data_IF_154356103673
#
_entry.id   IF_154356103673
#
_cell.length_a   1.000
_cell.length_b   1.000
_cell.length_c   1.000
_cell.angle_alpha   90.00
_cell.angle_beta   90.00
_cell.angle_gamma   90.00
#
_symmetry.space_group_name_H-M   'P 1'
#
loop_
_entity.id
_entity.type
_entity.pdbx_description
1 polymer ?
#
# COMPACT_ATOMS: atom_id res chain seq x y z
N UNK A 1 10.09 5.74 12.97
CA UNK A 1 10.50 4.88 11.29
C UNK A 1 11.50 3.73 11.71
N UNK A 2 10.85 2.49 11.47
CA UNK A 2 12.09 1.80 11.40
C UNK A 2 12.98 1.82 9.99
N UNK A 3 14.01 1.78 10.35
CA UNK A 3 15.08 1.94 8.91
C UNK A 3 14.74 0.81 8.02
N UNK A 4 15.64 0.52 7.01
CA UNK A 4 15.46 -0.37 5.96
C UNK A 4 16.53 -1.62 7.04
N UNK A 5 17.46 -1.11 7.60
CA UNK A 5 18.37 -2.33 8.25
C UNK A 5 17.34 -3.30 9.42
N UNK A 6 16.93 -2.17 10.29
CA UNK A 6 15.30 -2.69 11.19
C UNK A 6 14.64 -3.82 10.23
N UNK A 7 13.69 -3.08 9.22
CA UNK A 7 12.63 -3.43 8.46
C UNK A 7 13.42 -4.66 8.24
N UNK A 8 14.08 -5.20 7.77
CA UNK A 8 14.32 -6.42 6.82
C UNK A 8 15.54 -6.84 7.93
N UNK A 9 16.42 -6.54 8.20
CA UNK A 9 17.06 -7.90 9.39
C UNK A 9 17.22 -7.62 10.52
N UNK A 10 16.40 -6.63 11.18
CA UNK A 10 16.46 -6.65 12.67
C UNK A 10 16.28 -7.94 13.48
N UNK A 11 15.30 -8.69 13.00
CA UNK A 11 15.15 -10.31 13.35
C UNK A 11 16.71 -10.76 13.85
N UNK A 12 17.60 -10.85 12.40
CA UNK A 12 19.23 -11.08 12.23
C UNK A 12 20.32 -10.63 12.96
N UNK A 13 19.85 -9.42 13.59
CA UNK A 13 20.83 -8.60 13.62
C UNK A 13 22.01 -8.97 14.65
N UNK A 14 21.46 -9.73 15.59
CA UNK A 14 22.23 -10.38 17.00
C UNK A 14 23.03 -11.66 16.23
N UNK A 15 22.49 -12.40 15.45
CA UNK A 15 23.43 -13.41 14.76
C UNK A 15 24.23 -12.61 13.45
N UNK A 16 23.74 -12.02 12.54
CA UNK A 16 25.03 -11.59 12.05
C UNK A 16 26.17 -11.18 12.78
N UNK A 17 25.96 -10.30 13.69
CA UNK A 17 27.39 -9.49 14.67
C UNK A 17 28.20 -10.70 15.26
N UNK A 18 27.26 -11.96 16.05
CA UNK A 18 28.24 -13.02 16.43
C UNK A 18 28.97 -14.25 15.30
N UNK A 19 27.85 -14.30 13.98
CA UNK A 19 29.12 -14.83 12.99
C UNK A 19 30.06 -13.75 12.60
N UNK A 20 30.00 -12.70 12.13
CA UNK A 20 30.61 -11.58 11.77
C UNK A 20 31.83 -11.70 12.75
N UNK A 21 31.42 -11.49 14.09
CA UNK A 21 32.85 -11.99 15.19
C UNK A 21 33.73 -13.05 14.86
N UNK A 22 33.03 -14.22 14.99
CA UNK A 22 33.36 -15.37 15.05
C UNK A 22 34.25 -15.92 13.40
N UNK A 23 34.16 -14.98 12.58
CA UNK A 23 34.96 -15.36 10.36
C UNK A 23 35.71 -14.56 10.77
N UNK A 24 35.49 -13.52 11.43
CA UNK A 24 36.96 -12.84 11.09
C UNK A 24 37.83 -12.34 12.19
N UNK A 25 37.77 -12.93 13.52
CA UNK A 25 38.50 -12.91 14.77
C UNK A 25 40.14 -12.99 14.48
N UNK A 26 40.33 -14.04 13.53
CA UNK A 26 41.75 -14.65 13.14
C UNK A 26 41.67 -12.95 12.20
N UNK A 27 41.37 -12.38 11.41
CA UNK A 27 41.55 -11.16 10.37
C UNK A 27 40.88 -10.40 10.40
N UNK A 28 40.64 -8.94 11.39
CA UNK A 28 39.84 -7.76 11.23
C UNK A 28 39.79 -7.04 10.21
N UNK A 29 41.30 -6.53 9.83
CA UNK A 29 41.28 -6.22 8.39
C UNK A 29 40.73 -6.62 7.10
N UNK A 30 40.71 -8.30 7.13
CA UNK A 30 39.83 -8.53 6.32
C UNK A 30 38.66 -8.36 5.77
N UNK A 31 37.61 -7.82 6.89
CA UNK A 31 36.34 -7.51 6.89
C UNK A 31 36.03 -6.21 6.50
N UNK A 32 36.69 -5.46 6.80
CA UNK A 32 36.91 -4.02 6.15
C UNK A 32 37.26 -4.20 4.85
N UNK A 33 37.76 -4.73 4.44
CA UNK A 33 38.13 -4.65 2.72
C UNK A 33 36.95 -5.36 2.04
N UNK A 34 36.41 -6.51 2.58
CA UNK A 34 35.16 -6.93 2.27
C UNK A 34 33.71 -6.14 2.31
N UNK A 35 33.81 -5.22 3.22
CA UNK A 35 32.39 -4.03 3.23
C UNK A 35 32.97 -3.26 2.28
N UNK A 36 34.13 -2.76 2.27
CA UNK A 36 34.40 -1.30 1.14
C UNK A 36 34.26 -1.90 -0.17
N UNK A 37 34.45 -3.03 -0.38
CA UNK A 37 34.29 -3.83 -1.90
C UNK A 37 32.93 -4.09 -2.48
N UNK A 38 32.16 -3.60 -1.28
CA UNK A 38 30.59 -3.94 -0.84
C UNK A 38 30.72 -2.57 -1.29
N UNK A 39 31.12 -1.63 -1.40
CA UNK A 39 30.50 -0.17 -1.51
C UNK A 39 30.06 0.68 -0.10
N UNK A 40 30.69 -0.21 1.09
CA UNK A 40 30.57 0.39 2.50
C UNK A 40 31.64 1.69 2.86
N UNK A 41 31.55 2.57 2.82
CA UNK A 41 32.44 3.79 3.55
C UNK A 41 32.76 3.52 5.19
N UNK A 42 34.13 2.99 5.16
CA UNK A 42 34.86 2.53 5.92
C UNK A 42 35.41 3.62 6.57
N UNK A 43 35.21 4.81 6.21
CA UNK A 43 35.95 5.86 6.64
C UNK A 43 35.52 6.55 8.27
N UNK A 44 34.85 6.00 8.57
CA UNK A 44 34.22 6.24 10.06
C UNK A 44 34.38 4.48 10.98
N UNK A 45 35.18 3.59 10.21
CA UNK A 45 35.67 2.39 10.96
C UNK A 45 36.64 2.30 11.51
N UNK A 46 37.28 2.53 12.68
CA UNK A 46 39.00 3.04 13.00
C UNK A 46 39.35 1.65 13.50
N UNK A 47 40.89 1.30 12.18
CA UNK A 47 41.01 0.15 12.40
C UNK A 47 42.10 0.34 13.64
N UNK A 48 42.19 0.86 15.12
CA UNK A 48 42.53 0.48 15.90
C UNK A 48 41.70 0.26 17.08
N UNK A 49 40.88 0.10 16.68
CA UNK A 49 39.35 -0.84 17.30
C UNK A 49 39.33 -1.95 17.89
N UNK A 50 38.78 -2.78 18.29
CA UNK A 50 38.58 -4.04 18.22
C UNK A 50 37.80 -4.66 17.54
N UNK A 51 37.89 -5.93 16.78
CA UNK A 51 37.00 -6.14 16.08
C UNK A 51 35.23 -5.95 16.35
N UNK A 52 34.70 -6.46 17.28
CA UNK A 52 33.63 -6.32 18.08
C UNK A 52 33.15 -5.36 17.70
N UNK A 53 34.05 -4.01 17.84
CA UNK A 53 33.30 -2.48 17.71
C UNK A 53 33.14 -1.98 16.88
N UNK A 54 34.34 -3.01 16.10
CA UNK A 54 34.36 -2.21 14.03
C UNK A 54 32.40 -2.82 14.06
N UNK A 55 32.47 -4.22 14.19
CA UNK A 55 31.46 -4.51 13.57
C UNK A 55 30.00 -4.15 14.22
N UNK A 56 30.06 -3.92 15.27
CA UNK A 56 29.13 -3.10 16.09
C UNK A 56 28.71 -1.69 15.67
N UNK A 57 29.96 -1.15 15.54
CA UNK A 57 29.46 0.40 14.43
C UNK A 57 29.22 0.26 12.67
N UNK A 58 29.53 -0.75 12.07
CA UNK A 58 29.30 -0.99 10.52
C UNK A 58 27.68 -1.85 10.73
N UNK A 59 26.98 -2.34 12.10
CA UNK A 59 25.63 -2.46 12.18
C UNK A 59 24.67 -1.16 12.45
N UNK A 60 25.56 -0.43 13.07
CA UNK A 60 24.75 0.93 13.58
C UNK A 60 24.65 1.96 12.25
N UNK A 61 25.89 1.82 11.57
CA UNK A 61 25.82 2.43 10.09
C UNK A 61 24.82 2.11 9.02
N UNK A 62 24.49 0.49 9.27
CA UNK A 62 24.15 0.41 8.44
C UNK A 62 22.14 0.86 8.59
N UNK A 63 22.17 1.60 9.64
CA UNK A 63 20.82 2.63 9.70
C UNK A 63 20.76 2.79 9.08
N UNK A 64 21.84 3.61 8.76
CA UNK A 64 21.46 4.92 7.86
C UNK A 64 21.78 4.29 5.84
N UNK A 65 21.87 2.99 5.78
CA UNK A 65 22.04 3.17 3.90
C UNK A 65 20.73 2.56 3.78
N UNK A 66 20.37 2.96 2.37
CA UNK A 66 18.91 2.85 2.07
C UNK A 66 19.42 1.28 1.19
N UNK A 67 18.31 0.61 0.89
CA UNK A 67 18.27 -0.50 0.52
C UNK A 67 19.37 -1.05 -0.94
N UNK A 68 19.52 -0.38 -2.06
CA UNK A 68 20.85 -0.77 -2.80
C UNK A 68 21.91 -1.43 -2.10
N UNK A 69 21.91 -0.16 -1.30
CA UNK A 69 23.90 0.09 -0.29
C UNK A 69 23.66 -1.16 0.66
N UNK A 70 22.56 -1.68 1.79
CA UNK A 70 21.94 -2.58 1.85
C UNK A 70 22.42 -4.05 0.97
N UNK A 71 22.08 -4.18 0.23
CA UNK A 71 22.15 -5.25 -0.76
C UNK A 71 23.81 -5.47 -1.29
N UNK A 72 24.21 -3.95 -1.69
CA UNK A 72 25.87 -4.82 -1.96
C UNK A 72 26.59 -4.83 -1.15
N UNK A 73 26.59 -4.38 -0.18
CA UNK A 73 27.42 -5.28 1.13
C UNK A 73 27.20 -6.11 1.81
N UNK A 74 25.55 -6.48 1.93
CA UNK A 74 25.04 -8.25 1.82
C UNK A 74 26.16 -8.95 1.47
N UNK A 75 25.52 -8.61 -0.39
CA UNK A 75 25.80 -9.74 -1.16
C UNK A 75 27.15 -10.07 -1.48
N UNK A 76 28.34 -8.83 -0.88
CA UNK A 76 30.05 -9.07 -0.91
C UNK A 76 30.34 -9.99 0.16
N UNK A 77 29.47 -9.73 1.64
CA UNK A 77 30.03 -10.40 2.65
C UNK A 77 29.29 -11.85 2.59
N UNK A 78 28.17 -12.28 2.04
CA UNK A 78 27.98 -13.67 1.26
C UNK A 78 28.82 -14.43 0.63
N UNK A 79 29.22 -13.68 -0.08
CA UNK A 79 30.02 -14.20 -1.49
C UNK A 79 31.47 -15.11 -1.11
N UNK A 80 31.99 -13.86 0.41
CA UNK A 80 33.47 -14.25 0.98
C UNK A 80 33.25 -15.41 1.80
N UNK A 81 31.35 -15.57 2.38
CA UNK A 81 31.51 -16.70 3.32
C UNK A 81 30.18 -17.07 2.96
N UNK A 82 30.38 -17.87 1.86
CA UNK A 82 29.07 -18.94 1.63
C UNK A 82 28.91 -19.99 2.53
N UNK A 83 29.43 -19.78 3.60
CA UNK A 83 28.63 -21.01 4.47
C UNK A 83 28.38 -20.23 5.61
N UNK A 84 28.19 -19.45 5.94
CA UNK A 84 27.32 -18.46 6.40
C UNK A 84 25.83 -18.20 6.45
N UNK A 85 25.31 -19.22 7.11
CA UNK A 85 23.58 -18.87 7.23
C UNK A 85 23.03 -18.01 7.32
N UNK A 86 23.33 -17.49 8.73
CA UNK A 86 22.72 -15.15 8.74
C UNK A 86 23.23 -14.67 7.77
N UNK A 87 24.55 -14.18 7.01
CA UNK A 87 24.67 -13.93 5.91
C UNK A 87 23.52 -14.19 4.76
N UNK A 88 23.70 -15.73 4.75
CA UNK A 88 22.97 -15.84 3.24
C UNK A 88 21.42 -15.36 3.36
N UNK A 89 20.93 -15.84 5.00
CA UNK A 89 19.45 -15.29 5.39
C UNK A 89 19.36 -13.72 5.06
N UNK A 90 20.07 -13.22 5.74
CA UNK A 90 20.09 -11.60 5.64
C UNK A 90 20.13 -10.72 4.10
N UNK A 91 21.17 -11.78 3.49
CA UNK A 91 21.15 -11.47 1.98
C UNK A 91 19.63 -11.96 0.88
N UNK A 92 19.09 -12.96 1.24
CA UNK A 92 18.11 -13.38 0.58
C UNK A 92 16.77 -12.62 1.23
N UNK A 93 16.85 -11.73 2.53
CA UNK A 93 15.65 -11.36 3.01
C UNK A 93 15.48 -9.88 2.27
N UNK A 94 16.95 -9.32 1.99
CA UNK A 94 17.27 -8.35 1.16
C UNK A 94 16.66 -7.99 -0.26
N UNK A 95 16.72 -9.19 -0.88
CA UNK A 95 16.31 -9.55 -2.47
C UNK A 95 15.46 -9.76 -2.31
N UNK A 96 14.81 -11.04 -2.00
CA UNK A 96 13.25 -10.81 -1.34
C UNK A 96 12.05 -10.18 -1.35
N UNK A 97 12.86 -8.68 -0.64
CA UNK A 97 11.77 -7.99 -0.98
C UNK A 97 12.07 -6.94 -2.48
N UNK A 98 13.28 -7.21 -3.21
CA UNK A 98 13.13 -6.61 -4.42
C UNK A 98 12.66 -7.13 -5.71
N UNK A 99 12.49 -8.11 -5.55
CA UNK A 99 12.22 -8.98 -6.96
C UNK A 99 10.31 -8.74 -6.39
N UNK A 100 9.64 -8.98 -5.62
CA UNK A 100 8.85 -8.34 -5.05
C UNK A 100 8.51 -6.94 -5.55
N UNK A 101 9.29 -5.89 -5.02
CA UNK A 101 9.10 -4.87 -5.30
C UNK A 101 8.66 -4.43 -6.57
N UNK A 102 9.60 -5.12 -7.35
CA UNK A 102 9.98 -5.14 -8.97
C UNK A 102 8.41 -5.43 -9.73
N UNK A 103 8.27 -6.70 -9.03
CA UNK A 103 7.09 -7.23 -9.53
C UNK A 103 5.75 -6.84 -9.36
N UNK A 104 5.94 -5.96 -7.88
CA UNK A 104 4.73 -5.24 -7.43
C UNK A 104 4.17 -4.04 -7.94
N UNK A 105 5.65 -3.11 -8.74
CA UNK A 105 4.95 -1.81 -9.38
C UNK A 105 5.02 -2.81 -10.91
N UNK A 106 5.76 -3.82 -11.45
CA UNK A 106 4.86 -4.49 -12.66
C UNK A 106 3.10 -4.71 -12.84
N UNK A 107 2.74 -5.61 -11.82
CA UNK A 107 1.92 -5.94 -11.31
C UNK A 107 0.54 -5.23 -10.90
N UNK A 108 0.96 -3.78 -10.60
CA UNK A 108 0.42 -2.79 -10.29
C UNK A 108 0.08 -1.67 -11.48
N UNK A 109 1.46 -1.69 -12.46
CA UNK A 109 1.10 -0.85 -13.50
C UNK A 109 0.27 -1.53 -15.02
N UNK A 110 0.22 -3.21 -14.18
CA UNK A 110 -0.86 -3.94 -15.41
C UNK A 110 -2.04 -3.79 -15.24
N UNK A 111 -2.49 -3.86 -13.70
CA UNK A 111 -3.67 -3.77 -13.11
C UNK A 111 -3.90 -2.50 -13.44
N UNK A 112 -3.38 -1.04 -13.47
CA UNK A 112 -4.05 0.05 -13.86
C UNK A 112 -4.29 0.02 -15.37
N UNK A 113 -3.27 -0.19 -16.22
CA UNK A 113 -3.73 -0.21 -17.53
C UNK A 113 -4.72 -0.88 -17.84
N UNK A 114 -5.53 -1.98 -17.35
CA UNK A 114 -6.09 -2.88 -17.48
C UNK A 114 -7.47 -2.04 -16.91
N UNK A 115 -7.85 -1.60 -15.73
CA UNK A 115 -8.87 -0.76 -15.35
C UNK A 115 -8.75 0.65 -15.89
N UNK A 116 -8.17 0.93 -16.08
CA UNK A 116 -8.24 2.53 -17.45
C UNK A 116 -9.31 2.87 -18.40
N UNK A 117 -9.42 1.71 -19.47
CA UNK A 117 -10.17 1.62 -20.14
C UNK A 117 -12.08 1.45 -19.25
N UNK A 118 -12.13 0.42 -18.11
CA UNK A 118 -12.76 0.95 -17.58
C UNK A 118 -13.53 1.78 -16.47
N UNK A 119 -12.44 2.43 -16.19
CA UNK A 119 -12.58 3.74 -15.60
C UNK A 119 -13.26 4.90 -17.03
N UNK A 120 -12.73 4.70 -17.60
CA UNK A 120 -13.14 5.77 -18.79
C UNK A 120 -14.58 5.21 -19.19
N UNK A 121 -15.20 4.43 -19.21
CA UNK A 121 -16.54 3.80 -19.44
C UNK A 121 -17.41 4.20 -18.11
N UNK A 122 -16.98 4.35 -16.98
CA UNK A 122 -17.58 4.72 -15.89
C UNK A 122 -17.57 6.43 -16.23
N UNK A 123 -17.30 7.32 -17.31
CA UNK A 123 -17.10 8.41 -17.31
C UNK A 123 -15.90 9.60 -16.68
N UNK A 124 -14.86 9.01 -16.36
CA UNK A 124 -13.67 9.24 -15.77
C UNK A 124 -12.90 9.89 -17.10
N UNK A 125 -13.08 11.51 -17.07
CA UNK A 125 -12.42 12.52 -18.08
C UNK A 125 -10.90 12.43 -17.32
N UNK A 126 -10.95 12.39 -16.55
CA UNK A 126 -9.31 13.09 -15.59
C UNK A 126 -8.44 12.08 -14.93
N UNK A 127 -7.66 11.22 -15.54
CA UNK A 127 -6.86 10.51 -14.92
C UNK A 127 -5.45 10.48 -14.74
N UNK A 128 -4.99 10.55 -13.53
CA UNK A 128 -3.66 11.62 -13.13
C UNK A 128 -2.77 10.42 -12.25
N UNK A 129 -1.45 10.37 -12.47
CA UNK A 129 -1.02 9.60 -11.47
C UNK A 129 0.51 10.24 -10.85
N UNK A 130 0.40 9.44 -9.78
CA UNK A 130 1.56 9.86 -8.71
C UNK A 130 1.30 11.23 -8.09
N UNK A 131 -0.20 10.97 -7.52
CA UNK A 131 -0.79 12.08 -6.94
C UNK A 131 0.12 12.08 -5.03
N UNK A 132 0.58 13.53 -4.60
CA UNK A 132 1.00 13.06 -3.57
C UNK A 132 -0.25 13.89 -2.83
N UNK A 133 -0.05 13.47 -1.62
CA UNK A 133 -1.49 14.17 -1.09
C UNK A 133 -1.19 13.91 0.87
N UNK A 134 -0.73 14.64 1.45
CA UNK A 134 -0.19 14.43 2.98
C UNK A 134 0.10 13.64 3.34
N UNK A 135 1.45 14.02 2.67
CA UNK A 135 2.98 12.74 2.86
C UNK A 135 2.41 11.35 2.26
N UNK A 136 1.26 10.81 1.61
CA UNK A 136 1.24 9.73 0.58
C UNK A 136 1.26 9.97 -0.34
N UNK A 137 1.81 9.02 -1.62
CA UNK A 137 1.20 8.79 -3.11
C UNK A 137 0.15 7.89 -3.41
N UNK A 138 -1.06 8.63 -3.54
CA UNK A 138 -2.32 7.79 -4.69
C UNK A 138 -1.43 7.36 -6.32
N UNK A 139 -0.99 6.62 -6.58
CA UNK A 139 -0.52 5.57 -7.44
C UNK A 139 -1.84 6.49 -9.22
N UNK A 140 -2.80 6.25 -8.74
CA UNK A 140 -3.53 6.81 -9.64
C UNK A 140 -4.58 7.54 -8.89
N UNK A 141 -5.31 8.68 -9.36
CA UNK A 141 -6.32 9.58 -9.25
C UNK A 141 -7.26 9.30 -10.34
N UNK A 142 -8.70 8.67 -10.84
CA UNK A 142 -9.57 8.69 -11.69
C UNK A 142 -10.80 9.77 -11.25
N UNK A 143 -11.19 10.61 -12.13
CA UNK A 143 -12.53 11.58 -11.64
C UNK A 143 -13.48 11.38 -12.66
N UNK A 144 -14.50 11.40 -12.73
CA UNK A 144 -15.58 11.39 -12.97
C UNK A 144 -16.71 12.68 -12.56
N UNK A 145 -16.59 13.35 -13.05
CA UNK A 145 -17.24 15.09 -12.74
C UNK A 145 -18.82 15.11 -12.95
N UNK A 146 -18.92 14.07 -13.86
CA UNK A 146 -20.67 14.15 -13.94
C UNK A 146 -20.85 12.16 -14.18
N UNK A 147 -20.61 11.42 -12.96
CA UNK A 147 -21.25 10.70 -12.80
C UNK A 147 -22.28 9.95 -12.33
N UNK A 148 -22.91 8.72 -13.04
CA UNK A 148 -24.45 8.65 -13.50
C UNK A 148 -24.72 7.66 -12.68
N UNK A 149 -25.34 7.47 -11.58
CA UNK A 149 -25.77 5.94 -11.17
C UNK A 149 -27.59 5.96 -10.81
N UNK A 150 -28.19 5.36 -10.50
CA UNK A 150 -29.76 4.64 -10.34
C UNK A 150 -29.61 3.69 -8.77
N UNK A 151 -29.63 4.68 -7.80
CA UNK A 151 -30.08 3.64 -6.08
C UNK A 151 -31.43 3.72 -6.28
N UNK A 152 -32.02 2.49 -5.76
CA UNK A 152 -33.45 2.51 -5.71
C UNK A 152 -34.29 2.80 -6.45
N UNK A 153 -33.80 2.89 -8.10
CA UNK A 153 -34.89 3.58 -9.31
C UNK A 153 -34.59 4.93 -9.12
N UNK A 154 -34.30 5.46 -8.49
CA UNK A 154 -33.95 7.02 -8.39
C UNK A 154 -32.33 7.18 -9.45
N UNK A 155 -32.71 8.19 -10.19
CA UNK A 155 -31.07 8.75 -11.18
C UNK A 155 -30.80 9.33 -10.25
N UNK A 156 -29.50 9.32 -9.48
CA UNK A 156 -28.34 9.89 -9.04
C UNK A 156 -27.21 10.60 -9.82
N UNK A 157 -26.80 11.55 -9.51
CA UNK A 157 -25.48 12.45 -10.20
C UNK A 157 -24.81 13.36 -9.59
N UNK A 158 -23.20 12.95 -9.94
CA UNK A 158 -22.63 13.82 -8.63
C UNK A 158 -20.83 13.40 -8.92
N UNK A 159 -20.21 13.79 -8.30
CA UNK A 159 -18.68 13.49 -8.66
C UNK A 159 -17.88 12.00 -8.34
N UNK A 160 -17.93 11.42 -9.01
CA UNK A 160 -17.02 9.71 -8.37
C UNK A 160 -15.32 9.97 -8.78
N UNK A 161 -14.67 9.50 -7.25
CA UNK A 161 -13.17 9.44 -7.31
C UNK A 161 -12.71 8.09 -7.04
N UNK A 162 -11.90 7.47 -7.95
CA UNK A 162 -10.94 6.02 -7.50
C UNK A 162 -9.93 6.51 -7.33
N UNK A 163 -9.32 5.93 -6.47
CA UNK A 163 -8.38 6.49 -5.80
C UNK A 163 -7.55 5.22 -5.55
N UNK A 164 -6.08 4.75 -6.03
CA UNK A 164 -5.58 3.80 -5.81
C UNK A 164 -4.30 4.26 -4.99
N UNK A 165 -3.92 3.43 -4.78
CA UNK A 165 -2.65 3.44 -3.62
C UNK A 165 -2.27 1.97 -3.27
N UNK A 166 -1.30 1.68 -3.70
CA UNK A 166 -0.26 0.27 -3.13
C UNK A 166 -0.10 0.31 -1.39
N UNK A 167 -0.14 -0.65 -1.26
CA UNK A 167 0.07 -1.17 0.45
C UNK A 167 1.09 -2.27 0.37
N UNK A 168 2.56 -2.46 0.91
CA UNK A 168 2.80 -4.11 1.09
C UNK A 168 1.91 -4.48 2.14
N UNK A 169 1.37 -4.16 2.70
CA UNK A 169 0.46 -4.93 4.24
C UNK A 169 -1.07 -4.16 4.63
N UNK A 170 -1.99 -4.89 4.53
CA UNK A 170 -3.14 -4.18 5.19
C UNK A 170 -4.11 -4.91 6.33
N UNK A 171 -4.26 -3.62 7.10
CA UNK A 171 -4.92 -3.86 8.37
C UNK A 171 -6.42 -2.93 8.38
N UNK A 172 -6.96 -2.91 8.91
CA UNK A 172 -8.08 -2.52 9.40
C UNK A 172 -8.27 -0.74 10.19
N UNK A 173 -7.01 -0.16 10.61
CA UNK A 173 -6.39 1.05 10.98
C UNK A 173 -5.78 1.53 9.83
N UNK A 174 -4.98 0.58 8.75
CA UNK A 174 -4.64 1.51 7.44
C UNK A 174 -5.61 1.66 6.47
N UNK A 175 -6.68 0.97 6.38
CA UNK A 175 -7.43 1.15 5.48
C UNK A 175 -8.84 1.89 5.94
N UNK A 176 -9.13 2.31 7.24
CA UNK A 176 -9.85 3.60 7.97
C UNK A 176 -9.13 4.67 7.22
N UNK A 177 -7.77 4.68 7.72
CA UNK A 177 -7.22 6.17 7.36
C UNK A 177 -6.58 6.37 5.84
N UNK A 178 -6.54 5.54 5.09
CA UNK A 178 -6.60 5.73 3.59
C UNK A 178 -7.32 6.16 3.25
N UNK A 179 -8.69 5.40 3.58
CA UNK A 179 -10.39 5.97 2.75
C UNK A 179 -10.49 7.11 3.25
N UNK A 180 -10.28 7.49 4.85
CA UNK A 180 -10.18 9.34 5.51
C UNK A 180 -9.57 9.86 4.49
N UNK A 181 -8.31 10.01 3.97
CA UNK A 181 -7.43 10.78 3.00
C UNK A 181 -7.84 10.59 1.64
N UNK A 182 -8.04 9.35 1.42
CA UNK A 182 -8.91 9.75 0.05
C UNK A 182 -9.97 10.72 0.12
N UNK A 183 -10.82 9.91 0.93
CA UNK A 183 -12.08 11.00 0.97
C UNK A 183 -11.99 12.68 1.63
N UNK A 184 -10.89 12.98 1.82
CA UNK A 184 -10.47 14.34 1.92
C UNK A 184 -10.50 15.06 0.84
N UNK A 185 -8.99 14.21 0.25
CA UNK A 185 -8.99 14.58 -1.50
C UNK A 185 -10.24 14.88 -2.15
N UNK A 186 -10.96 13.89 -1.92
CA UNK A 186 -11.68 14.34 -3.20
C UNK A 186 -12.81 15.29 -2.83
N UNK A 187 -12.95 15.45 -1.25
CA UNK A 187 -13.26 16.38 -1.40
C UNK A 187 -13.16 17.63 -1.13
N UNK A 188 -11.61 18.06 -1.14
CA UNK A 188 -10.83 19.05 -1.19
C UNK A 188 -10.41 19.54 -2.88
N UNK A 189 -10.51 18.76 -3.62
CA UNK A 189 -10.77 18.22 -5.24
C UNK A 189 -12.14 18.14 -5.86
N UNK A 190 -13.05 18.69 -5.38
CA UNK A 190 -14.85 18.53 -5.43
C UNK A 190 -15.10 19.51 -6.65
N UNK A 191 -15.67 20.26 -7.41
CA UNK A 191 -16.39 20.68 -7.90
C UNK A 191 -17.84 21.37 -7.28
N UNK A 192 -17.93 20.17 -6.48
CA UNK A 192 -19.09 20.24 -5.99
C UNK A 192 -19.33 21.54 -4.70
N UNK A 193 -19.53 22.85 -5.27
CA UNK A 193 -20.15 23.40 -4.22
C UNK A 193 -21.52 23.24 -3.83
N UNK A 194 -21.44 22.95 -2.14
CA UNK A 194 -23.14 22.44 -1.66
C UNK A 194 -23.89 23.41 -2.33
N UNK A 195 -25.32 22.88 -2.64
CA UNK A 195 -26.47 23.80 -2.12
C UNK A 195 -26.77 24.61 -3.53
N UNK A 196 -27.32 24.18 -4.49
CA UNK A 196 -28.54 24.71 -5.18
C UNK A 196 -28.02 25.19 -7.04
N UNK A 197 -28.53 24.83 -7.91
CA UNK A 197 -29.72 23.91 -7.90
C UNK A 197 -29.42 23.06 -9.28
N UNK A 198 -29.53 22.09 -8.63
CA UNK A 198 -29.66 20.69 -9.19
C UNK A 198 -31.02 20.27 -8.82
N UNK A 199 -32.15 20.93 -8.02
CA UNK A 199 -33.27 20.62 -7.89
C UNK A 199 -34.08 20.52 -8.68
N UNK A 200 -34.01 21.14 -10.41
CA UNK A 200 -34.59 21.56 -11.26
C UNK A 200 -34.39 20.03 -12.57
N UNK A 201 -34.01 18.94 -12.38
CA UNK A 201 -34.24 17.92 -12.85
C UNK A 201 -34.10 16.51 -11.66
N UNK A 202 -35.08 16.58 -10.97
CA UNK A 202 -35.31 15.15 -10.12
C UNK A 202 -33.61 13.87 -10.17
N UNK A 203 -32.79 14.62 -9.80
CA UNK A 203 -31.40 13.82 -9.59
C UNK A 203 -31.04 14.29 -8.36
N UNK A 204 -30.38 13.19 -7.55
CA UNK A 204 -30.27 13.87 -6.12
C UNK A 204 -29.04 13.78 -6.28
N UNK A 205 -28.13 14.44 -5.47
CA UNK A 205 -26.89 14.96 -5.76
C UNK A 205 -25.62 13.59 -4.75
N UNK A 206 -25.05 13.09 -5.37
CA UNK A 206 -24.17 12.06 -4.89
C UNK A 206 -22.84 11.83 -5.50
N UNK A 207 -22.10 12.46 -4.40
CA UNK A 207 -20.41 12.01 -4.89
C UNK A 207 -19.95 10.94 -4.10
N UNK A 208 -19.09 10.51 -4.65
CA UNK A 208 -18.43 8.91 -4.25
C UNK A 208 -17.28 8.64 -4.27
N UNK A 209 -16.25 8.36 -3.13
CA UNK A 209 -15.17 8.20 -2.93
C UNK A 209 -14.67 6.86 -3.17
N UNK A 210 -14.09 5.79 -3.91
CA UNK A 210 -13.86 4.56 -3.99
C UNK A 210 -12.36 4.67 -3.79
N UNK A 211 -12.33 4.06 -2.49
CA UNK A 211 -10.76 3.78 -2.03
C UNK A 211 -10.01 2.61 -1.85
N UNK A 212 -9.21 2.56 -3.07
CA UNK A 212 -8.78 1.17 -3.46
C UNK A 212 -7.12 0.81 -3.03
N UNK A 213 -6.80 0.25 -1.93
CA UNK A 213 -6.01 -0.17 -1.79
C UNK A 213 -5.13 -1.89 -2.35
N UNK A 214 -4.33 -1.67 -3.06
CA UNK A 214 -3.77 -2.47 -3.78
C UNK A 214 -2.46 -3.06 -3.33
N UNK A 215 -2.42 -4.25 -2.74
CA UNK A 215 -1.78 -5.41 -1.81
C UNK A 215 -1.56 -6.69 -2.41
N UNK A 216 -0.51 -7.27 -1.59
CA UNK A 216 -0.55 -8.84 -2.07
C UNK A 216 -1.03 -9.66 -1.23
N UNK A 217 -1.32 -9.08 -0.28
CA UNK A 217 -1.90 -10.08 0.46
C UNK A 217 -2.73 -8.96 1.81
N UNK A 218 -3.47 -9.92 2.24
CA UNK A 218 -4.75 -9.44 3.23
C UNK A 218 -4.88 -10.62 4.38
N UNK A 219 -4.77 -10.45 5.60
CA UNK A 219 -4.93 -11.21 6.53
C UNK A 219 -6.79 -11.71 6.57
N UNK A 220 -7.08 -12.95 6.66
CA UNK A 220 -8.65 -13.46 6.86
C UNK A 220 -8.80 -12.80 8.46
N UNK A 221 -8.22 -11.96 8.78
CA UNK A 221 -9.71 -10.96 10.03
C UNK A 221 -9.85 -9.59 8.94
N UNK A 222 -8.84 -9.14 8.31
CA UNK A 222 -9.17 -8.05 7.59
C UNK A 222 -10.14 -8.33 6.14
N UNK A 223 -10.21 -9.44 6.05
CA UNK A 223 -10.71 -10.17 4.67
C UNK A 223 -12.19 -10.14 5.63
N UNK A 224 -12.90 -10.97 6.29
CA UNK A 224 -13.98 -10.84 6.78
C UNK A 224 -14.29 -9.34 7.02
N UNK A 225 -13.94 -8.61 7.72
CA UNK A 225 -14.25 -7.44 8.38
C UNK A 225 -14.63 -6.33 6.71
N UNK A 226 -13.59 -6.36 6.02
CA UNK A 226 -14.15 -5.42 4.55
C UNK A 226 -15.22 -6.06 3.98
N UNK A 227 -15.43 -7.19 4.11
CA UNK A 227 -16.47 -8.42 3.22
C UNK A 227 -18.25 -8.10 4.24
N UNK A 228 -17.83 -7.90 5.52
CA UNK A 228 -18.54 -7.94 5.99
C UNK A 228 -19.29 -7.01 6.70
N UNK A 229 -18.69 -5.89 7.61
CA UNK A 229 -18.68 -4.70 8.25
C UNK A 229 -19.03 -3.64 7.12
N UNK A 230 -20.26 -2.88 7.75
CA UNK A 230 -20.84 -1.84 6.36
C UNK A 230 -19.95 -0.25 7.09
N UNK A 231 -19.15 -0.06 5.60
CA UNK A 231 -18.30 1.29 6.34
C UNK A 231 -19.16 2.43 6.39
N UNK A 232 -20.83 2.60 6.09
CA UNK A 232 -21.41 3.57 6.48
C UNK A 232 -21.62 4.03 7.73
N UNK A 233 -21.40 3.22 9.12
CA UNK A 233 -21.85 3.28 10.13
C UNK A 233 -21.39 4.82 10.85
N UNK A 234 -19.75 5.12 10.35
CA UNK A 234 -18.58 6.33 11.00
C UNK A 234 -18.51 7.33 9.78
N UNK A 235 -19.71 7.51 8.87
CA UNK A 235 -19.01 8.76 8.28
C UNK A 235 -20.64 9.44 7.87
N UNK A 236 -20.88 10.61 8.27
CA UNK A 236 -22.34 10.96 8.24
C UNK A 236 -22.32 12.54 7.35
N UNK A 237 -21.62 12.14 6.25
CA UNK A 237 -21.98 13.17 4.77
C UNK A 237 -22.79 12.59 4.08
N UNK A 238 -24.06 13.09 4.22
CA UNK A 238 -25.67 12.74 3.58
C UNK A 238 -25.08 13.04 1.84
N UNK A 239 -24.45 13.02 1.82
CA UNK A 239 -24.41 13.46 0.25
C UNK A 239 -22.83 12.64 -0.55
N UNK A 240 -22.05 12.09 -0.04
CA UNK A 240 -21.14 11.71 -0.03
C UNK A 240 -20.68 10.19 0.84
N UNK A 241 -20.80 9.06 -0.28
CA UNK A 241 -20.39 7.77 0.30
C UNK A 241 -19.02 7.80 0.18
N UNK A 242 -18.06 6.98 1.05
CA UNK A 242 -16.75 6.54 1.12
C UNK A 242 -17.08 4.80 0.83
N UNK A 243 -16.25 4.70 0.23
CA UNK A 243 -16.42 3.25 -0.32
C UNK A 243 -15.15 2.47 -0.73
N UNK A 244 -14.81 2.16 0.85
CA UNK A 244 -13.26 1.04 1.06
C UNK A 244 -12.97 -0.33 0.31
N UNK A 245 -12.10 -0.50 -0.66
CA UNK A 245 -11.88 -1.35 -1.35
C UNK A 245 -10.56 -1.80 -1.20
N UNK A 246 -10.54 -3.64 -1.32
CA UNK A 246 -9.13 -3.96 -1.27
C UNK A 246 -8.78 -4.98 -2.87
N UNK A 247 -7.82 -4.54 -3.19
CA UNK A 247 -7.14 -5.66 -4.74
C UNK A 247 -6.31 -6.12 -4.17
N UNK A 248 -6.40 -7.67 -4.37
CA UNK A 248 -5.25 -8.39 -4.30
C UNK A 248 -4.44 -8.39 -5.78
N UNK A 249 -3.15 -8.26 -5.58
CA UNK A 249 -2.39 -8.34 -6.81
C UNK A 249 -2.18 -9.81 -7.27
N UNK A 250 -1.73 -10.60 -6.11
CA UNK A 250 -1.55 -11.90 -6.40
C UNK A 250 -2.58 -12.72 -7.01
N UNK A 251 -4.04 -12.56 -6.00
CA UNK A 251 -5.16 -13.44 -6.34
C UNK A 251 -6.13 -12.46 -7.39
N UNK A 252 -5.81 -11.64 -7.70
CA UNK A 252 -6.46 -10.94 -8.91
C UNK A 252 -7.86 -10.79 -8.50
N UNK A 253 -8.01 -10.35 -7.11
CA UNK A 253 -9.55 -10.71 -6.46
C UNK A 253 -9.41 -9.19 -5.58
N UNK A 254 -10.83 -8.39 -6.02
CA UNK A 254 -11.47 -7.44 -4.86
C UNK A 254 -12.42 -7.89 -3.80
N UNK A 255 -11.87 -7.30 -2.72
CA UNK A 255 -12.83 -7.48 -1.36
C UNK A 255 -13.30 -6.11 -1.12
N UNK A 256 -14.51 -6.13 -0.85
CA UNK A 256 -15.46 -4.92 -0.43
C UNK A 256 -16.47 -5.44 0.10
N UNK A 257 -17.79 -4.86 0.56
CA UNK A 257 -18.88 -4.81 1.42
C UNK A 257 -19.59 -5.70 0.80
N UNK A 258 -19.89 -7.43 0.48
CA UNK A 258 -20.28 -8.24 -0.24
C UNK A 258 -21.68 -8.65 0.26
N UNK A 259 -22.43 -8.53 1.56
CA UNK A 259 -23.32 -8.84 2.25
C UNK A 259 -24.17 -8.21 3.61
N UNK A 260 -25.25 -7.57 3.33
CA UNK A 260 -25.76 -7.20 4.58
C UNK A 260 -26.08 -8.91 5.45
N UNK A 261 -25.53 -9.02 6.79
CA UNK A 261 -25.67 -9.84 7.27
C UNK A 261 -27.32 -9.19 8.24
N UNK A 262 -27.79 -10.27 8.40
CA UNK A 262 -29.10 -10.21 8.65
C UNK A 262 -29.27 -9.79 10.08
N UNK A 263 -28.96 -9.25 10.84
CA UNK A 263 -29.29 -8.97 12.25
C UNK A 263 -29.66 -7.44 12.67
N UNK A 264 -29.13 -6.53 10.92
CA UNK A 264 -29.73 -5.42 11.33
C UNK A 264 -31.19 -4.57 10.55
N UNK A 265 -32.55 -4.73 10.58
CA UNK A 265 -33.45 -4.12 9.41
C UNK A 265 -33.37 -2.97 9.13
N UNK A 266 -32.75 -1.81 10.32
CA UNK A 266 -32.55 -0.62 9.77
C UNK A 266 -31.54 -0.19 8.52
N UNK A 267 -30.30 -1.29 8.50
CA UNK A 267 -28.94 -1.30 7.57
C UNK A 267 -29.72 -1.67 6.34
N UNK A 268 -30.90 -2.67 6.78
CA UNK A 268 -31.63 -3.09 5.09
C UNK A 268 -32.16 -2.03 4.20
N UNK A 269 -32.96 -1.05 4.91
CA UNK A 269 -33.93 0.12 3.78
C UNK A 269 -32.83 1.06 3.39
N UNK A 270 -31.39 1.95 4.10
CA UNK A 270 -31.03 2.87 3.20
C UNK A 270 -30.18 2.01 2.80
N UNK A 271 -29.18 1.23 3.22
CA UNK A 271 -27.71 0.97 3.03
C UNK A 271 -27.58 -0.32 1.94
N UNK A 272 -28.58 -0.75 1.81
CA UNK A 272 -28.87 -2.09 0.90
C UNK A 272 -28.65 -1.81 -0.60
N UNK A 273 -30.36 -1.00 -0.49
CA UNK A 273 -30.41 -0.34 -2.22
C UNK A 273 -28.71 0.28 -2.81
N UNK A 274 -28.07 1.28 -2.05
CA UNK A 274 -26.91 1.96 -2.17
C UNK A 274 -26.24 0.91 -3.14
N UNK A 275 -25.73 -0.06 -1.98
CA UNK A 275 -24.52 -1.21 -2.07
C UNK A 275 -24.97 -1.97 -2.88
N UNK A 276 -25.79 -2.65 -3.38
CA UNK A 276 -26.44 -3.29 -4.39
C UNK A 276 -26.04 -2.69 -5.97
N UNK A 277 -26.24 -1.36 -5.40
CA UNK A 277 -25.43 -0.30 -7.36
C UNK A 277 -24.13 -0.38 -7.14
N UNK A 278 -23.31 -0.22 -5.93
CA UNK A 278 -22.15 -0.09 -5.84
C UNK A 278 -20.81 -1.60 -5.59
N UNK A 279 -21.48 -2.26 -5.60
CA UNK A 279 -21.45 -3.68 -5.57
C UNK A 279 -21.20 -4.13 -7.61
N UNK A 280 -22.20 -3.63 -8.32
CA UNK A 280 -22.13 -3.62 -9.48
C UNK A 280 -21.08 -2.88 -10.61
N UNK A 281 -21.46 -1.35 -9.93
CA UNK A 281 -19.72 -0.34 -10.31
C UNK A 281 -18.34 -1.50 -10.27
N UNK A 282 -18.36 -1.75 -8.93
CA UNK A 282 -17.28 -2.53 -8.41
C UNK A 282 -16.50 -3.14 -8.85
N UNK A 283 -17.82 -4.58 -9.25
CA UNK A 283 -17.18 -5.64 -10.09
C UNK A 283 -17.17 -5.41 -11.64
N UNK A 284 -17.89 -4.22 -12.31
CA UNK A 284 -18.01 -3.77 -13.59
C UNK A 284 -16.26 -2.96 -13.88
N UNK A 285 -15.93 -2.45 -13.27
CA UNK A 285 -14.66 -1.63 -13.48
C UNK A 285 -13.52 -2.20 -12.44
N UNK A 286 -13.55 -2.51 -11.54
CA UNK A 286 -12.87 -2.95 -10.68
C UNK A 286 -11.71 -4.24 -10.72
N UNK A 287 -13.10 -5.57 -10.50
CA UNK A 287 -12.50 -7.13 -10.99
C UNK A 287 -11.87 -7.07 -12.78
N UNK A 288 -11.20 -8.48 -12.16
CA UNK A 288 -10.30 -8.59 -13.17
C UNK A 288 -11.42 -9.35 -14.68
#
# INVERSE_FOLDING_TARGET
MNTPFESYLGSLKNQIIRDLISLYESNPSLFIAIIWEGGFSTANLRNEQTLRIIIQDFICQCNSLNILQLRQVFTKLCEENPGCESLRKARNSLYQNFDYVNSNEDCITKYLVKVKPKLISQGCSSIYNDIIYDGKVFKQVAKAASFKTSIGGLPMRGEAFFIFSYFSSVNDNSLREFATNCFNYAKKNSNFSGILPTVFNLKIPTNICFSISMTNFIDEKTKQQITETNPFEETVDILWYIVPIVYTLNEKQVYFYEEVLESKPWEFLRGEIVWKELRKIIKQTLSD
#
